data_IF_880852128875
#
_entry.id   IF_880852128875
#
_cell.length_a   1.000
_cell.length_b   1.000
_cell.length_c   1.000
_cell.angle_alpha   90.00
_cell.angle_beta   90.00
_cell.angle_gamma   90.00
#
_symmetry.space_group_name_H-M   'P 1'
#
loop_
_entity.id
_entity.type
_entity.pdbx_description
1 polymer ?
#
# COMPACT_ATOMS: atom_id res chain seq x y z
N UNK A 1 -9.74 -15.77 14.52
CA UNK A 1 -8.95 -16.35 13.52
C UNK A 1 -8.43 -14.70 13.33
N UNK A 2 -7.20 -14.20 14.75
CA UNK A 2 -6.73 -13.07 14.38
C UNK A 2 -5.04 -13.05 14.12
N UNK A 3 -4.60 -14.27 13.73
CA UNK A 3 -3.38 -15.06 13.88
C UNK A 3 -2.12 -14.13 12.44
N UNK A 4 -3.04 -13.63 11.74
CA UNK A 4 -1.87 -12.95 10.78
C UNK A 4 -1.56 -11.82 10.93
N UNK A 5 -1.43 -10.99 12.17
CA UNK A 5 -0.76 -10.07 12.21
C UNK A 5 0.79 -9.74 13.19
N UNK A 6 1.05 -10.78 13.83
CA UNK A 6 2.28 -10.94 14.52
C UNK A 6 3.34 -12.29 14.59
N UNK A 7 3.32 -12.86 13.36
CA UNK A 7 4.13 -13.38 13.07
C UNK A 7 5.25 -13.53 11.42
N UNK A 8 4.60 -12.83 10.55
CA UNK A 8 5.67 -11.96 9.62
C UNK A 8 5.39 -10.40 10.04
N UNK A 9 6.66 -10.08 10.38
CA UNK A 9 7.17 -8.84 10.55
C UNK A 9 5.92 -7.79 10.27
N UNK A 10 5.85 -6.55 10.54
CA UNK A 10 4.73 -5.61 9.35
C UNK A 10 5.52 -4.92 8.17
N UNK A 11 6.75 -5.77 8.45
CA UNK A 11 8.04 -4.74 7.44
C UNK A 11 8.13 -5.91 6.37
N UNK A 12 7.74 -7.37 6.25
CA UNK A 12 7.92 -8.71 5.22
C UNK A 12 6.86 -7.81 3.81
N UNK A 13 7.76 -7.83 2.91
CA UNK A 13 7.65 -7.66 1.41
C UNK A 13 6.29 -8.06 1.05
N UNK A 14 5.65 -9.24 1.35
CA UNK A 14 4.39 -9.87 1.21
C UNK A 14 2.93 -9.02 1.43
N UNK A 15 3.32 -8.94 2.88
CA UNK A 15 2.55 -8.25 3.04
C UNK A 15 2.14 -6.66 3.03
N UNK A 16 2.98 -6.18 2.31
CA UNK A 16 2.93 -4.71 1.96
C UNK A 16 2.43 -4.74 0.65
N UNK A 17 2.88 -5.93 -0.21
CA UNK A 17 2.06 -6.15 -1.33
C UNK A 17 0.55 -6.29 -1.22
N UNK A 18 0.09 -6.75 -0.31
CA UNK A 18 -1.13 -7.38 0.51
C UNK A 18 -1.86 -6.27 0.48
N UNK A 19 -1.41 -5.23 1.00
CA UNK A 19 -1.73 -3.78 1.50
C UNK A 19 -2.09 -2.89 0.35
N UNK A 20 -0.84 -3.16 -0.76
CA UNK A 20 -1.11 -2.78 -1.87
C UNK A 20 -2.50 -3.13 -2.92
N UNK A 21 -2.88 -4.33 -2.49
CA UNK A 21 -3.73 -5.48 -3.37
C UNK A 21 -5.17 -5.08 -3.01
N UNK A 22 -5.21 -5.03 -1.54
CA UNK A 22 -6.24 -3.70 -0.86
C UNK A 22 -6.98 -2.35 -1.14
N UNK A 23 -5.85 -1.90 -1.10
CA UNK A 23 -5.91 -0.59 -1.81
C UNK A 23 -6.37 -0.33 -2.97
N UNK A 24 -5.85 -1.45 -3.66
CA UNK A 24 -6.67 -1.64 -5.69
C UNK A 24 -8.17 -1.88 -5.50
N UNK A 25 -8.36 -2.62 -5.08
CA UNK A 25 -9.68 -3.51 -4.61
C UNK A 25 -10.79 -2.20 -4.10
N UNK A 26 -10.36 -1.09 -2.81
CA UNK A 26 -10.95 -0.21 -2.39
C UNK A 26 -11.28 1.11 -3.94
N UNK A 27 -9.95 0.96 -4.72
CA UNK A 27 -10.55 1.76 -5.79
C UNK A 27 -11.54 1.55 -6.51
N UNK A 28 -11.58 0.25 -7.11
CA UNK A 28 -12.55 -0.61 -8.11
C UNK A 28 -14.06 -0.59 -7.35
N UNK A 29 -13.63 -0.41 -5.96
CA UNK A 29 -15.61 -0.41 -5.30
C UNK A 29 -15.88 0.88 -5.35
N UNK A 30 -15.27 1.99 -5.98
CA UNK A 30 -15.32 3.38 -5.53
C UNK A 30 -15.12 3.93 -4.29
N UNK A 31 -14.32 4.03 -3.80
CA UNK A 31 -13.96 4.29 -2.55
C UNK A 31 -12.64 4.83 -2.34
N UNK A 32 -11.81 5.72 -3.14
CA UNK A 32 -11.00 6.74 -3.46
C UNK A 32 -10.22 6.83 -2.26
N UNK A 33 -10.42 7.11 -1.45
CA UNK A 33 -10.43 8.36 -0.43
C UNK A 33 -9.48 6.80 0.69
N UNK A 34 -10.10 5.90 0.52
CA UNK A 34 -10.00 4.94 1.54
C UNK A 34 -8.81 4.04 1.11
N UNK A 35 -8.79 3.95 -0.59
CA UNK A 35 -8.07 3.38 -1.26
C UNK A 35 -6.46 4.45 -1.01
N UNK A 36 -6.60 5.79 -1.08
CA UNK A 36 -5.60 6.38 -1.08
C UNK A 36 -4.97 6.39 0.04
N UNK A 37 -5.66 6.20 1.47
CA UNK A 37 -5.14 6.47 2.60
C UNK A 37 -4.37 4.85 3.24
N UNK A 38 -4.77 3.60 2.75
CA UNK A 38 -4.04 2.45 2.83
C UNK A 38 -2.72 2.33 1.63
N UNK A 39 -2.79 3.10 0.51
CA UNK A 39 -1.33 3.21 -0.11
C UNK A 39 -0.68 4.41 0.09
N UNK A 40 -0.80 5.09 0.89
CA UNK A 40 0.07 5.48 1.55
C UNK A 40 0.61 5.15 2.98
N UNK A 41 -0.04 4.36 3.55
CA UNK A 41 0.37 3.66 4.64
C UNK A 41 1.60 2.16 4.01
N UNK A 42 0.83 1.86 3.34
CA UNK A 42 2.08 1.06 2.51
C UNK A 42 3.11 1.57 1.82
N UNK A 43 3.18 2.48 1.28
CA UNK A 43 4.53 3.15 1.20
C UNK A 43 5.09 3.78 1.51
N UNK A 44 4.67 4.49 2.90
CA UNK A 44 5.40 4.67 4.06
C UNK A 44 6.56 3.41 4.63
N UNK A 45 5.95 2.40 5.02
CA UNK A 45 6.76 1.16 5.05
C UNK A 45 7.41 0.54 3.95
N UNK A 46 6.93 0.84 2.99
CA UNK A 46 7.82 0.47 1.97
C UNK A 46 9.32 1.03 1.63
N UNK A 47 9.13 2.02 2.16
CA UNK A 47 10.13 3.29 2.23
C UNK A 47 11.43 3.08 3.35
N UNK A 48 10.66 2.60 4.26
CA UNK A 48 11.59 2.72 5.69
C UNK A 48 11.94 1.04 5.74
N UNK A 49 11.38 0.21 5.06
CA UNK A 49 11.61 -1.10 4.89
C UNK A 49 12.83 -1.51 3.94
N UNK A 50 12.28 -1.15 2.62
CA UNK A 50 13.61 -1.48 0.79
C UNK A 50 13.61 -0.12 0.32
N UNK A 51 13.37 0.85 1.86
CA UNK A 51 14.30 2.12 0.72
C UNK A 51 13.34 3.03 -0.45
N UNK A 52 13.61 4.49 -0.81
CA UNK A 52 12.83 5.09 -1.47
C UNK A 52 12.62 4.44 -2.94
N UNK A 53 14.11 4.13 -3.13
CA UNK A 53 14.08 3.81 -4.67
C UNK A 53 13.42 2.30 -5.16
N UNK A 54 12.90 1.69 -4.38
CA UNK A 54 12.55 0.00 -4.83
C UNK A 54 11.32 0.21 -5.46
N UNK A 55 11.41 -0.67 -6.67
CA UNK A 55 10.16 -0.83 -7.61
C UNK A 55 9.33 -0.61 -6.83
N UNK A 56 8.59 -1.56 -5.68
CA UNK A 56 6.81 -1.45 -5.29
C UNK A 56 7.14 -0.16 -4.81
N UNK A 57 7.90 0.97 -4.09
CA UNK A 57 6.98 2.14 -3.37
C UNK A 57 7.38 3.20 -4.51
N UNK A 58 8.50 2.50 -5.46
CA UNK A 58 7.82 3.59 -6.39
C UNK A 58 6.96 3.53 -7.42
N UNK A 59 6.41 2.06 -7.56
CA UNK A 59 4.97 1.98 -8.14
C UNK A 59 3.65 2.41 -7.08
N UNK A 60 3.39 2.09 -5.68
CA UNK A 60 3.01 2.95 -4.99
C UNK A 60 2.66 3.98 -4.83
N UNK A 61 3.82 5.08 -5.31
CA UNK A 61 3.37 6.75 -5.28
C UNK A 61 3.10 7.03 -6.63
N UNK A 62 3.30 6.47 -7.75
CA UNK A 62 2.66 6.46 -8.85
C UNK A 62 1.05 6.56 -9.10
N UNK A 63 0.75 5.33 -7.89
CA UNK A 63 -0.58 4.65 -7.96
C UNK A 63 -1.32 6.22 -7.00
N UNK A 64 -0.52 6.54 -5.77
CA UNK A 64 -1.20 7.62 -5.30
C UNK A 64 -1.08 8.65 -6.14
N UNK A 65 -0.14 9.14 -6.91
CA UNK A 65 -0.25 10.66 -7.61
C UNK A 65 -1.53 10.54 -8.27
N UNK A 66 -1.86 9.22 -9.34
CA UNK A 66 -2.73 9.08 -10.36
C UNK A 66 -4.21 8.99 -9.61
N UNK A 67 -4.42 8.04 -8.29
CA UNK A 67 -5.60 8.55 -7.58
C UNK A 67 -6.23 9.71 -7.02
N UNK A 68 -5.02 10.49 -6.54
CA UNK A 68 -5.22 12.11 -6.24
C UNK A 68 -5.62 13.12 -6.95
N UNK A 69 -5.39 12.70 -8.57
CA UNK A 69 -6.01 13.56 -9.75
C UNK A 69 -6.94 12.94 -10.27
N UNK A 70 -7.45 11.76 -9.66
CA UNK A 70 -8.79 11.44 -9.91
C UNK A 70 -9.89 11.74 -9.12
N UNK A 71 -9.11 12.00 -7.79
CA UNK A 71 -10.41 12.76 -6.27
C UNK A 71 -11.05 13.92 -6.76
#
# INVERSE_FOLDING_TARGET
METRKRVLGDEHPSTLTSMANLAYTFKNQGDVDRAVSLMQDCYKRQVEVLGPRHPDAISSREALSAWRLEA
#
